data_IF_141842959165
#
_entry.id   IF_141842959165
#
_cell.length_a   1.000
_cell.length_b   1.000
_cell.length_c   1.000
_cell.angle_alpha   90.00
_cell.angle_beta   90.00
_cell.angle_gamma   90.00
#
_symmetry.space_group_name_H-M   'P 1'
#
loop_
_entity.id
_entity.type
_entity.pdbx_description
1 polymer ?
#
# COMPACT_ATOMS: atom_id res chain seq x y z
N UNK A 1 2.19 -4.00 -28.24
CA UNK A 1 3.63 -4.10 -27.72
C UNK A 1 3.88 -5.25 -26.98
N UNK A 2 5.20 -5.75 -26.69
CA UNK A 2 5.53 -7.12 -25.75
C UNK A 2 6.00 -6.89 -24.64
N UNK A 3 5.39 -8.20 -23.94
CA UNK A 3 5.34 -7.68 -22.58
C UNK A 3 7.06 -8.10 -22.40
N UNK A 4 7.86 -7.85 -21.34
CA UNK A 4 9.11 -6.84 -21.06
C UNK A 4 9.88 -6.07 -21.69
N UNK A 5 9.25 -5.49 -23.50
CA UNK A 5 9.96 -3.97 -23.54
C UNK A 5 9.43 -2.68 -22.80
N UNK A 6 8.52 -3.09 -21.82
CA UNK A 6 8.15 -2.44 -20.48
C UNK A 6 9.40 -2.08 -19.78
N UNK A 7 10.80 -1.39 -19.07
CA UNK A 7 11.28 -0.95 -18.26
C UNK A 7 10.59 -1.07 -17.09
N UNK A 8 11.13 -2.22 -15.52
CA UNK A 8 10.02 -2.76 -14.80
C UNK A 8 8.94 -1.38 -13.74
N UNK A 9 7.92 -1.05 -14.28
CA UNK A 9 6.75 0.11 -13.97
C UNK A 9 6.83 -0.15 -12.40
N UNK A 10 7.78 1.23 -11.96
CA UNK A 10 8.08 1.06 -10.89
C UNK A 10 6.13 0.63 -10.08
N UNK A 11 6.02 0.05 -8.97
CA UNK A 11 4.17 -0.28 -9.09
C UNK A 11 4.06 0.87 -7.20
N UNK A 12 3.07 1.35 -7.66
CA UNK A 12 3.05 2.59 -6.61
C UNK A 12 2.06 1.51 -5.64
N UNK A 13 2.78 1.72 -4.01
CA UNK A 13 2.47 0.89 -3.21
C UNK A 13 1.90 2.39 -2.15
N UNK A 14 0.68 1.56 -0.90
CA UNK A 14 0.38 2.29 0.27
C UNK A 14 0.98 1.29 1.37
N UNK A 15 1.77 2.11 2.74
CA UNK A 15 1.89 1.47 3.66
C UNK A 15 0.72 0.57 4.49
N UNK A 16 1.56 -0.77 4.80
CA UNK A 16 0.63 -1.86 5.52
C UNK A 16 0.40 -0.86 7.18
N UNK A 17 0.96 0.15 7.39
CA UNK A 17 1.23 0.28 8.64
C UNK A 17 2.34 0.01 9.75
N UNK A 18 2.81 -1.44 8.77
CA UNK A 18 4.20 -2.26 9.64
C UNK A 18 4.70 -1.74 8.76
N UNK A 19 6.44 -1.52 9.85
CA UNK A 19 7.52 -1.51 8.19
C UNK A 19 7.69 -2.81 8.41
N UNK A 20 7.87 -3.89 9.31
CA UNK A 20 8.67 -4.96 8.79
C UNK A 20 7.65 -5.99 7.79
N UNK A 21 6.08 -5.52 7.83
CA UNK A 21 5.45 -5.82 6.71
C UNK A 21 5.41 -4.99 5.09
N UNK A 22 6.19 -3.79 4.96
CA UNK A 22 5.98 -3.52 4.15
C UNK A 22 7.62 -3.71 3.28
N UNK A 23 8.80 -4.00 4.24
CA UNK A 23 10.14 -4.85 3.69
C UNK A 23 9.58 -6.17 2.92
N UNK A 24 8.93 -7.00 3.76
CA UNK A 24 8.17 -8.17 3.81
C UNK A 24 8.03 -8.58 2.38
N UNK A 25 7.01 -8.15 1.80
CA UNK A 25 6.12 -7.20 0.66
C UNK A 25 7.03 -6.76 -0.38
N UNK A 26 8.33 -6.45 -0.24
CA UNK A 26 9.42 -6.18 -0.92
C UNK A 26 9.38 -4.60 -1.94
N UNK A 27 7.97 -4.43 -1.98
CA UNK A 27 7.45 -2.68 -2.50
C UNK A 27 7.24 -1.72 -2.05
N UNK A 28 7.27 -2.14 -0.45
CA UNK A 28 7.08 -0.81 0.73
C UNK A 28 5.46 -0.93 1.21
N UNK A 29 4.88 -1.80 0.81
CA UNK A 29 3.46 -1.97 1.09
C UNK A 29 2.25 -2.49 0.02
N UNK A 30 0.93 -2.61 0.51
CA UNK A 30 0.14 -2.79 -0.33
C UNK A 30 0.00 -2.53 -2.07
N UNK A 31 0.26 -3.08 -2.75
CA UNK A 31 -0.07 -2.43 -4.59
C UNK A 31 -1.36 -1.64 -4.88
N UNK A 32 -1.39 -0.77 -5.64
CA UNK A 32 -2.23 0.13 -6.12
C UNK A 32 -2.93 -0.43 -7.29
N UNK A 33 -4.19 -0.57 -7.72
CA UNK A 33 -5.08 -1.09 -8.58
C UNK A 33 -5.12 -2.84 -8.73
N UNK A 34 -4.62 -3.64 -7.30
CA UNK A 34 -4.65 -4.63 -7.23
C UNK A 34 -5.69 -5.00 -6.30
N UNK A 35 -6.04 -6.54 -6.35
CA UNK A 35 -6.91 -6.88 -5.30
C UNK A 35 -5.75 -8.07 -3.99
N UNK A 36 -6.02 -7.30 -2.86
CA UNK A 36 -5.46 -8.47 -1.79
C UNK A 36 -6.29 -8.96 -1.44
N UNK A 37 -5.78 -10.49 -0.53
CA UNK A 37 -6.51 -11.12 0.22
C UNK A 37 -5.98 -11.44 1.15
N UNK A 38 -6.40 -11.19 2.33
CA UNK A 38 -5.67 -11.09 3.42
C UNK A 38 -6.51 -12.06 4.72
N UNK A 39 -6.40 -13.19 4.69
CA UNK A 39 -6.99 -14.70 5.37
C UNK A 39 -6.20 -15.16 6.81
N UNK A 40 -6.76 -15.82 7.83
CA UNK A 40 -6.27 -16.69 8.58
C UNK A 40 -7.65 -16.45 9.72
N UNK A 41 -7.05 -17.27 11.08
CA UNK A 41 -8.09 -17.67 12.10
C UNK A 41 -8.93 -16.42 12.57
N UNK A 42 -9.84 -16.39 13.56
CA UNK A 42 -10.53 -15.77 13.97
C UNK A 42 -9.48 -14.76 15.36
N UNK A 43 -10.22 -13.38 15.23
CA UNK A 43 -8.76 -12.87 16.32
C UNK A 43 -7.39 -12.67 16.07
N UNK A 44 -6.69 -12.46 14.12
CA UNK A 44 -5.82 -12.52 14.47
C UNK A 44 -5.07 -11.46 13.42
N UNK A 45 -6.22 -10.76 13.65
CA UNK A 45 -5.84 -9.42 13.14
C UNK A 45 -6.29 -8.98 11.89
N UNK A 46 -6.81 -10.01 10.93
CA UNK A 46 -7.46 -9.34 9.60
C UNK A 46 -7.42 -7.80 9.23
N UNK A 47 -9.00 -7.66 10.28
CA UNK A 47 -9.71 -6.23 9.90
C UNK A 47 -8.87 -5.26 10.58
N UNK A 48 -7.82 -5.81 11.70
CA UNK A 48 -6.84 -4.16 11.84
C UNK A 48 -6.09 -4.07 11.40
N UNK A 49 -5.49 -5.14 10.24
CA UNK A 49 -4.45 -4.97 9.25
C UNK A 49 -5.10 -4.10 8.39
N UNK A 50 -6.42 -4.54 7.76
CA UNK A 50 -6.92 -3.53 6.74
C UNK A 50 -7.33 -2.20 6.92
N UNK A 51 -7.68 -2.21 8.40
CA UNK A 51 -7.74 -0.37 9.01
C UNK A 51 -6.55 0.20 8.84
N UNK A 52 -5.43 -0.14 9.28
CA UNK A 52 -4.35 0.56 8.83
C UNK A 52 -4.09 0.83 7.51
N UNK A 53 -3.98 -0.11 6.35
CA UNK A 53 -4.24 0.15 5.18
C UNK A 53 -5.15 1.44 4.87
N UNK A 54 -6.11 1.53 5.47
CA UNK A 54 -7.08 2.68 4.88
C UNK A 54 -6.65 4.11 5.34
N UNK A 55 -6.23 3.93 7.03
CA UNK A 55 -5.37 5.33 7.59
C UNK A 55 -4.05 5.46 6.82
N UNK A 56 -3.35 4.25 6.35
CA UNK A 56 -2.62 4.97 5.71
C UNK A 56 -2.50 5.50 4.41
N UNK A 57 -3.65 5.27 3.62
CA UNK A 57 -4.08 5.68 2.28
C UNK A 57 -4.87 7.11 2.35
N UNK A 58 -5.43 7.37 3.79
CA UNK A 58 -6.08 8.42 3.93
C UNK A 58 -4.85 9.41 4.08
N UNK A 59 -3.89 9.30 5.34
CA UNK A 59 -2.75 10.05 5.74
C UNK A 59 -1.87 10.37 4.29
N UNK A 60 -1.83 9.56 3.34
CA UNK A 60 -1.18 9.85 1.71
C UNK A 60 -1.84 10.71 1.36
N UNK A 61 -3.41 10.84 0.91
CA UNK A 61 -4.05 11.75 0.58
C UNK A 61 -4.00 13.14 1.23
N UNK A 62 -3.77 13.05 2.49
CA UNK A 62 -4.02 14.20 3.06
C UNK A 62 -2.56 14.92 3.00
N UNK A 63 -1.33 13.93 2.95
CA UNK A 63 -0.40 14.58 2.57
C UNK A 63 -0.01 15.68 1.76
N UNK A 64 -0.40 15.09 0.23
CA UNK A 64 -0.93 15.48 -1.17
C UNK A 64 -1.12 16.27 -1.07
N UNK A 65 -2.43 16.98 -0.52
CA UNK A 65 -3.46 18.27 -0.36
C UNK A 65 -2.08 19.72 0.42
N UNK A 66 -2.03 18.94 1.55
CA UNK A 66 -0.96 19.79 1.92
C UNK A 66 -0.09 20.65 1.48
N UNK A 67 1.34 19.78 0.59
CA UNK A 67 2.04 19.60 0.00
C UNK A 67 1.62 20.39 -1.38
N UNK A 68 -0.01 20.41 -2.08
CA UNK A 68 -0.15 20.90 -3.47
C UNK A 68 -0.12 22.65 -2.74
N UNK A 69 -0.74 22.56 -1.73
CA UNK A 69 -1.16 24.04 -1.23
C UNK A 69 0.31 24.86 -1.37
N UNK A 70 1.61 24.28 -0.95
CA UNK A 70 3.10 24.86 0.11
C UNK A 70 3.27 24.75 -1.09
N UNK A 71 2.78 24.77 -2.69
CA UNK A 71 3.80 25.10 -3.88
C UNK A 71 2.76 25.81 -4.53
#
# INVERSE_FOLDING_TARGET
>A
MKLGDSQFTKVQSTSTGSLKLDVALGIGGYPKGRIIEIYGPESSGKTTLALHAVAEAQRNEHEKELNSKLN
#
